data_IF_890071417472
#
_entry.id   IF_890071417472
#
_cell.length_a   1.000
_cell.length_b   1.000
_cell.length_c   1.000
_cell.angle_alpha   90.00
_cell.angle_beta   90.00
_cell.angle_gamma   90.00
#
_symmetry.space_group_name_H-M   'P 1'
#
loop_
_entity.id
_entity.type
_entity.pdbx_description
1 polymer ?
#
# COMPACT_ATOMS: atom_id res chain seq x y z
N UNK A 1 -10.42 -1.63 -38.67
CA UNK A 1 -9.58 -3.03 -38.21
C UNK A 1 -8.72 -3.21 -37.52
N UNK A 2 -8.77 -3.68 -36.30
CA UNK A 2 -7.27 -3.54 -35.26
C UNK A 2 -6.11 -3.15 -35.86
N UNK A 3 -5.57 -2.58 -35.53
CA UNK A 3 -3.87 -2.37 -36.49
C UNK A 3 -3.18 -3.20 -36.11
N UNK A 4 -3.16 -4.43 -35.17
CA UNK A 4 -2.15 -5.14 -34.16
C UNK A 4 -1.64 -6.51 -35.17
N UNK A 5 -0.50 -6.21 -35.38
CA UNK A 5 0.43 -7.37 -35.70
C UNK A 5 0.17 -9.00 -35.02
N UNK A 6 0.04 -10.17 -35.72
CA UNK A 6 -0.54 -11.18 -35.47
C UNK A 6 0.42 -11.73 -34.45
N UNK A 7 1.47 -11.88 -34.62
CA UNK A 7 2.81 -12.21 -33.71
C UNK A 7 2.31 -11.79 -32.29
N UNK A 8 1.96 -10.27 -32.16
CA UNK A 8 1.64 -9.71 -30.92
C UNK A 8 0.24 -10.21 -30.45
N UNK A 9 -0.64 -10.38 -30.92
CA UNK A 9 -1.89 -10.82 -30.47
C UNK A 9 -1.07 -12.22 -29.64
N UNK A 10 -0.87 -12.87 -30.68
CA UNK A 10 -0.53 -14.30 -29.94
C UNK A 10 0.65 -14.69 -28.84
N UNK A 11 1.39 -13.58 -28.60
CA UNK A 11 1.88 -13.61 -27.51
C UNK A 11 1.02 -12.78 -26.70
N UNK A 12 0.21 -11.71 -26.81
CA UNK A 12 -0.76 -11.20 -25.23
C UNK A 12 -1.54 -12.35 -25.28
N UNK A 13 -2.02 -12.91 -25.69
CA UNK A 13 -2.95 -14.49 -25.75
C UNK A 13 -2.23 -15.49 -24.54
N UNK A 14 -1.20 -15.50 -24.88
CA UNK A 14 -0.22 -17.03 -24.40
C UNK A 14 0.02 -16.35 -23.13
N UNK A 15 0.43 -14.81 -23.05
CA UNK A 15 1.01 -13.99 -21.82
C UNK A 15 -0.12 -14.08 -20.69
N UNK A 16 -1.29 -13.78 -21.28
CA UNK A 16 -2.47 -13.70 -20.54
C UNK A 16 -3.22 -15.13 -20.25
N UNK A 17 -2.81 -16.40 -20.46
CA UNK A 17 -3.27 -17.65 -20.27
C UNK A 17 -2.32 -18.11 -19.32
N UNK A 18 -1.22 -17.38 -18.62
CA UNK A 18 -0.41 -17.98 -17.13
C UNK A 18 -1.33 -17.86 -16.27
N UNK A 19 -1.10 -19.08 -15.82
CA UNK A 19 -1.91 -18.82 -14.24
C UNK A 19 -1.05 -17.55 -13.14
N UNK A 20 -1.78 -16.99 -12.75
CA UNK A 20 -1.40 -16.07 -11.52
C UNK A 20 -0.20 -16.61 -10.59
N UNK A 21 0.82 -16.65 -10.64
CA UNK A 21 2.28 -17.08 -9.87
C UNK A 21 1.46 -16.79 -8.32
N UNK A 22 1.32 -15.47 -8.05
CA UNK A 22 0.81 -14.82 -6.85
C UNK A 22 -0.88 -15.12 -6.56
N UNK A 23 -1.37 -16.00 -7.10
CA UNK A 23 -2.85 -15.84 -6.85
C UNK A 23 -2.96 -16.10 -5.03
N UNK A 24 -2.19 -16.93 -4.24
CA UNK A 24 -2.53 -17.01 -2.69
C UNK A 24 -2.07 -16.44 -2.25
N UNK A 25 -0.69 -15.68 -3.10
CA UNK A 25 -0.16 -14.23 -1.84
C UNK A 25 -1.11 -13.07 -2.05
N UNK A 26 -1.75 -12.65 -3.45
CA UNK A 26 -3.10 -12.44 -3.16
C UNK A 26 -4.18 -11.94 -2.51
N UNK A 27 -4.61 -13.58 -2.15
CA UNK A 27 -5.50 -14.05 -1.38
C UNK A 27 -5.30 -13.31 0.23
N UNK A 28 -4.32 -13.81 0.65
CA UNK A 28 -3.60 -13.80 1.93
C UNK A 28 -3.49 -12.36 2.35
N UNK A 29 -3.13 -11.60 0.99
CA UNK A 29 -2.79 -9.91 1.42
C UNK A 29 -4.02 -9.69 1.56
N UNK A 30 -4.86 -9.88 0.71
CA UNK A 30 -6.30 -9.42 0.85
C UNK A 30 -7.46 -9.89 2.48
N UNK A 31 -6.70 -11.20 2.41
CA UNK A 31 -7.44 -10.92 3.94
C UNK A 31 -6.94 -10.51 5.25
N UNK A 32 -5.41 -10.14 5.04
CA UNK A 32 -4.94 -9.54 6.04
C UNK A 32 -5.37 -7.97 6.17
N UNK A 33 -5.57 -7.21 4.56
CA UNK A 33 -6.07 -5.91 4.84
C UNK A 33 -7.10 -6.09 5.27
N UNK A 34 -8.21 -6.34 5.00
CA UNK A 34 -9.48 -6.88 5.62
C UNK A 34 -9.45 -7.00 7.13
N UNK A 35 -8.77 -8.07 7.50
CA UNK A 35 -8.91 -7.90 9.11
C UNK A 35 -8.40 -6.86 9.77
N UNK A 36 -6.92 -6.30 9.47
CA UNK A 36 -6.81 -4.81 9.77
C UNK A 36 -8.20 -3.52 9.36
N UNK A 37 -9.12 -3.79 8.58
CA UNK A 37 -9.78 -2.89 8.21
C UNK A 37 -9.25 -1.77 7.58
N UNK A 38 -8.58 -2.18 6.52
CA UNK A 38 -7.48 -1.44 5.16
C UNK A 38 -6.65 -0.60 6.38
N UNK A 39 -6.35 -0.50 7.49
CA UNK A 39 -5.46 0.12 8.60
C UNK A 39 -3.74 0.03 7.79
N UNK A 40 -4.08 -1.09 7.13
CA UNK A 40 -2.01 -1.79 7.24
C UNK A 40 -1.83 -1.33 5.48
N UNK A 41 -0.89 -0.44 5.51
CA UNK A 41 -0.36 -0.06 3.56
C UNK A 41 0.76 -1.53 3.82
N UNK A 42 1.77 -1.84 2.65
CA UNK A 42 2.62 -2.27 2.26
C UNK A 42 3.59 -3.23 2.95
N UNK A 43 4.07 -2.30 4.29
CA UNK A 43 5.20 -2.40 4.84
C UNK A 43 4.65 -3.42 5.91
N UNK A 44 3.23 -2.67 7.09
CA UNK A 44 2.41 -3.60 7.95
C UNK A 44 2.04 -4.76 7.33
N UNK A 45 1.53 -4.91 6.05
CA UNK A 45 1.13 -6.25 5.30
C UNK A 45 2.39 -7.01 5.18
N UNK A 46 3.30 -6.71 4.36
CA UNK A 46 4.59 -7.30 4.79
C UNK A 46 5.11 -7.96 6.04
N UNK A 47 4.98 -7.32 7.02
CA UNK A 47 5.40 -7.58 8.35
C UNK A 47 4.00 -8.75 8.93
N UNK A 48 2.75 -8.87 8.81
CA UNK A 48 2.10 -9.56 9.07
C UNK A 48 2.49 -10.96 7.88
N UNK A 49 2.80 -10.77 7.01
CA UNK A 49 2.99 -12.01 5.88
C UNK A 49 4.18 -12.68 6.75
N UNK A 50 5.33 -12.01 6.94
CA UNK A 50 6.35 -12.55 7.84
C UNK A 50 6.52 -13.23 8.72
N UNK A 51 5.28 -12.86 9.59
CA UNK A 51 4.74 -13.33 10.72
C UNK A 51 4.16 -14.34 10.98
N UNK A 52 2.98 -14.70 9.75
CA UNK A 52 2.40 -16.04 9.13
C UNK A 52 3.89 -16.51 8.14
N UNK A 53 4.98 -16.64 8.51
CA UNK A 53 6.18 -17.92 7.90
C UNK A 53 6.09 -16.93 6.16
N UNK A 54 5.43 -16.30 5.50
CA UNK A 54 5.49 -16.26 4.61
C UNK A 54 6.28 -14.85 3.98
N UNK A 55 7.40 -15.53 3.47
CA UNK A 55 8.27 -15.07 3.18
C UNK A 55 8.68 -13.99 1.32
N UNK A 56 7.93 -13.26 1.57
CA UNK A 56 7.74 -12.00 0.08
C UNK A 56 8.67 -10.47 0.28
N UNK A 57 9.37 -10.67 -0.65
CA UNK A 57 9.98 -9.34 -1.03
C UNK A 57 9.20 -8.43 -0.44
N UNK A 58 9.68 -6.94 0.10
CA UNK A 58 8.34 -5.98 0.43
C UNK A 58 8.04 -5.50 -1.21
N UNK A 59 8.89 -4.92 -1.86
CA UNK A 59 8.38 -4.59 -3.49
C UNK A 59 7.62 -5.87 -3.85
N UNK A 60 7.51 -6.99 -3.71
CA UNK A 60 6.50 -7.69 -4.43
C UNK A 60 5.31 -7.88 -3.75
N UNK A 61 5.08 -7.30 -2.24
CA UNK A 61 3.70 -6.90 -1.68
C UNK A 61 3.26 -5.77 -2.12
N UNK A 62 4.16 -4.20 -2.43
CA UNK A 62 3.49 -3.22 -2.77
C UNK A 62 3.44 -3.09 -4.30
N UNK A 63 3.67 -3.88 -5.08
CA UNK A 63 3.58 -3.87 -6.61
C UNK A 63 1.70 -4.89 -6.45
N UNK A 64 1.56 -6.25 -5.43
CA UNK A 64 0.56 -6.80 -5.86
C UNK A 64 -0.48 -5.84 -4.87
N UNK A 65 -0.39 -5.36 -4.07
CA UNK A 65 -1.44 -4.60 -3.41
C UNK A 65 -1.80 -3.43 -4.75
N UNK A 66 -0.99 -3.11 -4.88
CA UNK A 66 -1.03 -2.24 -6.23
C UNK A 66 -1.95 -2.63 -7.26
N UNK A 67 -1.88 -3.79 -7.82
CA UNK A 67 -2.26 -4.48 -8.68
C UNK A 67 -3.83 -4.83 -8.09
N UNK A 68 -4.29 -4.90 -6.83
CA UNK A 68 -5.45 -5.04 -5.89
C UNK A 68 -6.01 -4.25 -6.16
N UNK A 69 -5.56 -2.89 -6.30
CA UNK A 69 -6.06 -1.50 -5.68
C UNK A 69 -6.50 -1.27 -4.43
N UNK A 70 -5.70 -1.94 -3.52
CA UNK A 70 -5.54 -1.84 -2.01
C UNK A 70 -4.65 -0.84 -1.42
N UNK A 71 -5.19 0.13 -0.53
CA UNK A 71 -4.66 1.55 0.04
C UNK A 71 -4.67 1.59 1.22
N UNK A 72 -4.17 2.11 2.21
CA UNK A 72 -4.15 1.68 3.58
C UNK A 72 -5.15 3.64 3.40
N UNK A 73 -6.02 3.17 4.36
CA UNK A 73 -6.65 4.35 4.67
C UNK A 73 -6.45 5.15 5.73
N UNK A 74 -5.34 5.08 6.54
CA UNK A 74 -4.64 5.70 7.57
C UNK A 74 -3.75 6.54 6.44
N UNK A 75 -3.82 7.90 7.14
CA UNK A 75 -3.32 9.11 6.03
C UNK A 75 -1.94 9.23 7.74
N UNK A 76 -1.04 9.51 7.22
CA UNK A 76 0.31 9.66 7.99
C UNK A 76 -0.02 11.30 8.22
N UNK A 77 0.04 11.48 9.72
CA UNK A 77 0.58 12.69 10.31
C UNK A 77 1.44 13.02 10.17
N UNK A 78 1.77 14.33 9.52
CA UNK A 78 2.85 14.89 9.63
C UNK A 78 3.45 15.56 11.04
N UNK A 79 4.50 15.56 11.50
CA UNK A 79 4.88 15.68 12.76
C UNK A 79 4.37 17.64 13.04
N UNK A 80 4.20 17.65 14.36
CA UNK A 80 4.22 19.19 14.50
C UNK A 80 4.70 18.64 16.07
N UNK A 81 6.11 19.72 15.87
CA UNK A 81 6.33 20.32 17.26
C UNK A 81 5.66 20.73 18.38
N UNK A 82 5.00 22.26 17.40
CA UNK A 82 4.53 22.92 18.83
C UNK A 82 2.84 22.29 18.42
N UNK A 83 2.84 21.57 20.44
CA UNK A 83 1.47 21.58 20.42
C UNK A 83 0.30 22.23 20.95
N UNK A 84 0.73 23.86 20.55
CA UNK A 84 -0.20 25.01 21.13
C UNK A 84 -0.02 25.53 22.22
N UNK A 85 -0.81 26.65 22.83
CA UNK A 85 -0.54 27.05 23.40
C UNK A 85 -0.86 26.28 24.80
N UNK A 86 0.44 25.81 25.26
CA UNK A 86 0.40 24.84 26.55
C UNK A 86 0.53 25.73 28.06
N UNK A 87 0.30 26.00 28.68
CA UNK A 87 0.02 26.65 30.00
C UNK A 87 -0.25 27.66 29.99
N UNK A 88 0.55 28.81 31.09
CA UNK A 88 -0.24 30.11 31.00
C UNK A 88 1.14 30.90 30.29
N UNK A 89 0.74 31.18 29.06
CA UNK A 89 1.87 31.92 28.01
C UNK A 89 1.62 33.27 28.92
N UNK A 90 2.55 33.91 28.81
CA UNK A 90 2.84 35.47 29.13
C UNK A 90 2.28 36.60 28.08
N UNK A 91 1.77 38.03 27.83
CA UNK A 91 0.75 38.94 27.42
C UNK A 91 2.25 39.07 25.93
N UNK A 92 2.10 38.81 25.07
CA UNK A 92 3.26 39.20 24.05
C UNK A 92 3.00 41.19 23.88
N UNK A 93 3.94 41.57 24.95
CA UNK A 93 3.50 43.09 25.12
C UNK A 93 4.60 43.96 23.81
N UNK A 94 5.57 42.77 23.06
CA UNK A 94 6.12 43.98 21.74
C UNK A 94 5.39 43.65 20.79
N UNK A 95 4.51 43.29 20.67
CA UNK A 95 3.15 42.94 19.21
C UNK A 95 4.37 42.94 17.87
N UNK A 96 5.66 42.29 18.00
CA UNK A 96 6.29 41.72 16.43
C UNK A 96 5.87 40.35 15.95
N UNK A 97 5.30 41.09 14.82
CA UNK A 97 4.46 39.54 14.11
C UNK A 97 5.83 39.42 13.18
#
# INVERSE_FOLDING_TARGET
MAGMPRSVYYYQASALSKADRHLEAKAQIHQIFHRHQGRYGYRRVHLALRNEQHYLDPKTVQRLMGQLGLKSTVRPKRYQSYRGAVGKTAPNLLQRN
#
